data_IF_612905531118
#
_entry.id   IF_612905531118
#
_cell.length_a   1.000
_cell.length_b   1.000
_cell.length_c   1.000
_cell.angle_alpha   90.00
_cell.angle_beta   90.00
_cell.angle_gamma   90.00
#
_symmetry.space_group_name_H-M   'P 1'
#
loop_
_entity.id
_entity.type
_entity.pdbx_description
1 polymer ?
#
# COMPACT_ATOMS: atom_id res chain seq x y z
N UNK A 1 17.56 -18.47 -15.24
CA UNK A 1 16.76 -18.05 -15.31
C UNK A 1 16.53 -17.05 -15.34
N UNK A 2 15.68 -16.81 -15.47
CA UNK A 2 15.76 -15.77 -15.52
C UNK A 2 14.62 -14.74 -15.48
N UNK A 3 14.91 -13.76 -15.64
CA UNK A 3 13.61 -12.73 -15.46
C UNK A 3 12.15 -12.80 -16.27
N UNK A 4 12.30 -13.99 -16.93
CA UNK A 4 11.23 -14.31 -17.77
C UNK A 4 9.74 -15.16 -16.47
N UNK A 5 10.91 -15.33 -15.93
CA UNK A 5 9.74 -15.73 -14.57
C UNK A 5 8.99 -15.10 -13.63
N UNK A 6 9.68 -13.65 -13.87
CA UNK A 6 8.61 -13.07 -13.19
C UNK A 6 7.21 -12.93 -13.69
N UNK A 7 7.87 -12.57 -14.95
CA UNK A 7 6.58 -11.90 -16.27
C UNK A 7 5.52 -13.25 -16.26
N UNK A 8 5.79 -14.55 -15.78
CA UNK A 8 4.59 -15.42 -15.52
C UNK A 8 4.37 -15.53 -14.62
N UNK A 9 3.98 -14.33 -13.57
CA UNK A 9 3.59 -14.49 -12.43
C UNK A 9 4.37 -14.76 -11.24
N UNK A 10 5.45 -15.00 -10.83
CA UNK A 10 6.19 -15.23 -9.95
C UNK A 10 6.61 -13.66 -9.50
N UNK A 11 6.65 -14.10 -8.08
CA UNK A 11 6.35 -12.73 -7.17
C UNK A 11 7.34 -13.04 -5.82
N UNK A 12 8.53 -11.93 -6.31
CA UNK A 12 9.94 -11.38 -5.32
C UNK A 12 9.16 -11.06 -3.63
N UNK A 13 9.46 -11.54 -3.01
CA UNK A 13 8.77 -11.42 -1.78
C UNK A 13 9.83 -10.96 -0.90
N UNK A 14 9.44 -9.68 -0.42
CA UNK A 14 10.46 -9.18 0.41
C UNK A 14 9.90 -9.03 1.69
N UNK A 15 10.32 -9.38 3.27
CA UNK A 15 10.61 -9.32 3.86
C UNK A 15 10.86 -7.67 4.57
N UNK A 16 9.59 -6.65 4.67
CA UNK A 16 9.97 -5.33 4.89
C UNK A 16 9.75 -5.22 6.66
N UNK A 17 9.35 -6.38 7.61
CA UNK A 17 9.33 -6.17 8.98
C UNK A 17 8.51 -6.99 9.56
N UNK A 18 7.88 -6.56 10.29
CA UNK A 18 6.45 -7.32 10.99
C UNK A 18 5.64 -6.71 11.69
N UNK A 19 4.53 -7.25 11.36
CA UNK A 19 3.09 -6.40 11.87
C UNK A 19 3.44 -5.52 13.01
N UNK A 20 3.77 -5.97 13.89
CA UNK A 20 4.08 -4.99 15.18
C UNK A 20 4.94 -4.09 14.99
N UNK A 21 6.02 -4.30 13.96
CA UNK A 21 6.70 -2.77 13.79
C UNK A 21 5.43 -1.73 13.21
N UNK A 22 4.59 -2.07 12.67
CA UNK A 22 3.96 -0.94 11.83
C UNK A 22 2.75 -0.55 13.21
N UNK A 23 2.46 1.02 13.43
CA UNK A 23 1.92 1.54 14.23
C UNK A 23 0.39 1.12 14.01
N UNK A 24 -0.47 0.75 15.36
CA UNK A 24 -2.21 0.47 14.98
C UNK A 24 -2.47 1.50 14.33
N UNK A 25 -3.39 1.44 13.34
CA UNK A 25 -4.24 2.31 12.93
C UNK A 25 -2.99 3.67 11.69
N UNK A 26 -1.92 2.83 12.03
CA UNK A 26 -1.17 3.70 11.28
C UNK A 26 -0.14 3.11 10.28
N UNK A 27 0.90 3.80 9.69
CA UNK A 27 1.59 3.16 8.62
C UNK A 27 3.46 3.28 8.87
N UNK A 28 3.89 2.91 7.77
CA UNK A 28 5.16 2.79 8.26
C UNK A 28 6.03 2.62 6.43
N UNK A 29 6.58 4.04 6.31
CA UNK A 29 7.17 3.65 4.79
C UNK A 29 7.93 2.69 4.43
N UNK A 30 7.95 2.04 3.29
CA UNK A 30 9.11 1.32 2.53
C UNK A 30 10.18 2.40 1.29
N UNK A 31 11.06 2.56 1.08
CA UNK A 31 11.98 3.00 -0.17
C UNK A 31 11.66 1.85 -1.01
N UNK A 32 11.41 2.29 -2.10
CA UNK A 32 11.41 1.39 -3.70
C UNK A 32 11.91 2.10 -5.13
N UNK A 33 11.93 1.73 -5.46
CA UNK A 33 12.65 2.27 -7.10
C UNK A 33 11.54 2.78 -7.27
N UNK A 34 10.12 2.57 -7.88
CA UNK A 34 9.10 3.07 -7.45
C UNK A 34 8.48 4.53 -6.99
N UNK A 35 9.26 4.89 -5.52
CA UNK A 35 8.47 5.81 -4.60
C UNK A 35 8.70 5.54 -3.40
N UNK A 36 8.03 6.06 -2.40
CA UNK A 36 7.85 5.00 -1.28
C UNK A 36 6.46 4.46 -0.95
N UNK A 37 6.55 3.52 -0.39
CA UNK A 37 5.45 2.67 -0.28
C UNK A 37 4.87 3.17 1.24
N UNK A 38 3.47 3.22 1.41
CA UNK A 38 3.24 3.41 2.61
C UNK A 38 2.57 2.24 2.78
N UNK A 39 3.17 1.32 4.20
CA UNK A 39 2.53 0.11 4.22
C UNK A 39 1.63 0.01 5.70
N UNK A 40 0.33 0.13 5.73
CA UNK A 40 -0.64 -0.03 6.35
C UNK A 40 -1.15 -0.72 7.51
N UNK A 41 -1.60 -0.86 8.72
CA UNK A 41 -2.35 -1.38 9.47
C UNK A 41 -3.13 -0.96 9.72
N UNK A 42 -4.80 -1.67 10.00
CA UNK A 42 -5.95 -0.48 10.66
C UNK A 42 -5.88 -1.90 11.70
N UNK A 43 -7.29 -1.66 12.25
CA UNK A 43 -7.84 -2.00 13.79
C UNK A 43 -7.64 -4.14 13.62
N UNK A 44 -7.86 -4.10 12.33
CA UNK A 44 -8.10 -5.55 12.61
C UNK A 44 -6.67 -5.89 12.13
N UNK A 45 -5.95 -5.95 12.03
CA UNK A 45 -3.97 -6.22 11.84
C UNK A 45 -4.43 -6.89 10.54
N UNK A 46 -5.33 -5.96 9.84
CA UNK A 46 -4.57 -6.41 8.24
C UNK A 46 -3.94 -5.42 7.48
N UNK A 47 -3.02 -5.65 7.04
CA UNK A 47 -2.11 -5.00 6.25
C UNK A 47 -2.17 -4.27 4.53
N UNK A 48 -1.79 -3.49 4.33
CA UNK A 48 -2.24 -2.80 2.94
C UNK A 48 -0.79 -2.31 2.52
N UNK A 49 -0.81 -1.93 1.11
CA UNK A 49 0.19 -1.29 0.66
C UNK A 49 0.34 -0.58 -0.61
N UNK A 50 0.33 0.62 -0.51
CA UNK A 50 -0.04 1.94 -1.36
C UNK A 50 1.49 2.72 -1.69
N UNK A 51 1.23 3.00 -3.02
CA UNK A 51 2.38 4.34 -3.29
C UNK A 51 1.88 5.43 -2.07
N UNK A 52 2.77 5.73 -1.59
CA UNK A 52 2.30 6.80 -0.46
C UNK A 52 2.61 8.42 -1.54
N UNK A 53 1.34 8.15 -1.80
CA UNK A 53 0.83 9.46 -3.17
C UNK A 53 -0.85 9.44 -2.89
N UNK A 54 -0.88 10.57 -2.75
CA UNK A 54 -2.69 10.21 -2.96
C UNK A 54 -2.76 10.75 -4.09
N UNK A 55 -3.35 10.31 -4.84
CA UNK A 55 -4.05 10.80 -6.22
C UNK A 55 -4.45 12.05 -6.67
N UNK A 56 -4.65 12.55 -5.60
CA UNK A 56 -5.27 13.84 -5.65
C UNK A 56 -4.12 15.01 -6.39
N UNK A 57 -3.17 14.80 -4.90
CA UNK A 57 -2.57 16.42 -4.53
C UNK A 57 -1.01 15.54 -4.84
N UNK A 58 -0.62 14.21 -4.19
CA UNK A 58 0.36 13.89 -4.52
C UNK A 58 0.77 14.05 -2.77
N UNK A 59 -0.08 13.42 -1.30
CA UNK A 59 0.36 14.31 0.00
C UNK A 59 0.78 12.73 0.19
N UNK A 60 1.35 12.68 1.57
CA UNK A 60 1.56 11.41 1.75
C UNK A 60 0.51 10.92 2.50
N UNK A 61 0.01 9.69 1.70
CA UNK A 61 -0.99 8.60 2.46
C UNK A 61 -0.62 8.33 3.70
N UNK A 62 0.69 7.79 3.87
CA UNK A 62 1.25 7.41 5.31
C UNK A 62 1.13 8.64 6.47
N UNK A 63 0.84 9.50 6.39
CA UNK A 63 0.32 10.63 7.21
C UNK A 63 -1.11 10.84 7.67
N UNK A 64 -2.09 9.58 6.56
CA UNK A 64 -3.32 10.26 6.85
C UNK A 64 -3.79 9.52 7.93
N UNK A 65 -5.05 9.64 8.12
CA UNK A 65 -5.69 8.96 9.43
C UNK A 65 -6.64 7.30 8.79
N UNK A 66 -5.77 6.32 9.47
CA UNK A 66 -6.46 4.78 9.34
C UNK A 66 -7.72 4.86 9.40
N UNK A 67 -9.05 4.62 9.02
CA UNK A 67 -10.32 4.23 9.26
C UNK A 67 -11.17 2.63 8.54
N UNK A 68 -11.04 1.71 9.36
CA UNK A 68 -11.77 0.53 8.93
C UNK A 68 -11.10 0.07 7.56
N UNK A 69 -10.92 0.38 6.24
CA UNK A 69 -10.04 -0.28 5.28
C UNK A 69 -9.65 0.93 4.06
N UNK A 70 -10.02 2.01 5.20
CA UNK A 70 -9.52 3.24 4.53
C UNK A 70 -8.24 4.27 4.52
N UNK A 71 -8.03 5.23 4.17
CA UNK A 71 -7.33 5.54 4.58
C UNK A 71 -7.34 7.46 4.35
N UNK A 72 -7.71 8.60 5.09
CA UNK A 72 -7.92 10.00 4.37
C UNK A 72 -6.69 10.58 4.72
N UNK A 73 -6.69 10.94 3.39
CA UNK A 73 -5.35 11.80 2.69
C UNK A 73 -5.03 13.10 3.95
N UNK A 74 -3.90 13.59 4.27
CA UNK A 74 -4.20 14.69 4.84
C UNK A 74 -3.92 16.24 3.96
N UNK A 75 -4.22 16.16 2.87
CA UNK A 75 -4.31 16.74 2.07
C UNK A 75 -6.11 16.39 1.53
N UNK A 76 -6.92 17.67 2.16
CA UNK A 76 -8.15 17.83 1.62
C UNK A 76 -9.02 16.53 2.24
N UNK A 77 -8.88 15.78 2.89
CA UNK A 77 -9.40 14.21 3.25
C UNK A 77 -9.93 13.67 2.40
N UNK A 78 -9.43 13.25 1.16
CA UNK A 78 -9.83 12.27 0.28
C UNK A 78 -9.64 10.92 1.08
N UNK A 79 -10.71 10.02 0.83
CA UNK A 79 -10.81 8.66 1.44
C UNK A 79 -9.85 7.93 0.72
N UNK A 80 -9.25 7.39 1.06
CA UNK A 80 -8.69 6.15 -0.52
C UNK A 80 -8.75 4.56 0.37
N UNK A 81 -9.30 3.65 -0.85
CA UNK A 81 -9.71 2.37 -0.34
C UNK A 81 -8.06 1.51 -0.05
N UNK A 82 -7.74 1.17 1.04
CA UNK A 82 -6.47 0.42 1.45
C UNK A 82 -6.14 -0.74 0.25
N UNK A 83 -7.33 -1.17 0.23
CA UNK A 83 -7.08 -2.82 -0.73
C UNK A 83 -7.55 -2.69 -2.03
N UNK A 84 -7.99 -1.53 -2.06
CA UNK A 84 -8.19 -1.04 -4.03
C UNK A 84 -7.35 0.12 -4.56
N UNK A 85 -6.84 0.98 -3.47
CA UNK A 85 -6.33 2.09 -3.77
C UNK A 85 -6.98 3.15 -4.60
N UNK A 86 -8.79 2.69 -4.65
CA UNK A 86 -9.18 3.93 -5.62
C UNK A 86 -9.92 5.07 -4.43
N UNK A 87 -9.87 6.33 -4.65
CA UNK A 87 -10.43 7.78 -3.79
C UNK A 87 -12.40 6.95 -4.08
N UNK A 88 -12.87 7.21 -2.60
CA UNK A 88 -13.96 7.37 -2.58
C UNK A 88 -14.69 7.95 -3.24
N UNK A 89 -16.01 7.69 -4.16
CA UNK A 89 -17.03 9.02 -4.99
C UNK A 89 -17.00 10.10 -3.86
N UNK A 90 -17.40 11.22 -4.31
CA UNK A 90 -17.56 11.33 -5.63
C UNK A 90 -16.01 12.01 -6.32
N UNK A 91 -14.69 11.69 -5.75
CA UNK A 91 -13.49 11.93 -5.96
C UNK A 91 -13.31 10.43 -6.70
N UNK A 92 -12.44 11.11 -7.92
CA UNK A 92 -11.94 10.57 -8.50
C UNK A 92 -10.53 9.99 -8.73
N UNK A 93 -10.03 8.84 -8.72
CA UNK A 93 -8.51 9.00 -8.58
C UNK A 93 -8.03 7.24 -8.19
N UNK A 94 -6.33 6.69 -8.41
CA UNK A 94 -6.23 5.51 -7.98
C UNK A 94 -4.67 5.62 -7.71
N UNK A 95 -4.36 5.30 -6.45
CA UNK A 95 -2.96 4.89 -5.57
C UNK A 95 -2.87 3.74 -6.00
N UNK A 96 -1.51 3.78 -6.61
CA UNK A 96 -0.99 2.28 -6.95
C UNK A 96 -0.76 1.66 -5.65
N UNK A 97 -0.92 -0.25 -6.17
CA UNK A 97 -1.41 -1.06 -4.83
C UNK A 97 0.21 -1.87 -5.38
N UNK A 98 0.49 -2.62 -4.36
CA UNK A 98 1.54 -3.24 -4.06
C UNK A 98 0.88 -4.41 -3.68
N UNK A 99 1.09 -5.55 -3.74
CA UNK A 99 0.78 -6.76 -3.32
C UNK A 99 1.51 -7.36 -1.46
N UNK A 100 0.78 -7.69 -0.80
CA UNK A 100 1.54 -7.62 0.37
C UNK A 100 0.44 -8.82 0.97
N UNK A 101 1.53 -9.53 2.08
CA UNK A 101 1.12 -10.63 2.69
C UNK A 101 1.87 -10.83 4.63
N UNK A 102 0.81 -11.02 5.02
CA UNK A 102 1.36 -11.97 6.35
C UNK A 102 1.76 -13.33 6.51
N UNK A 103 3.18 -13.48 6.69
CA UNK A 103 3.52 -14.98 7.20
C UNK A 103 3.96 -15.20 8.66
N UNK A 104 3.45 -15.81 9.43
CA UNK A 104 4.22 -16.28 10.63
C UNK A 104 4.31 -14.69 11.39
N UNK A 105 3.84 -13.54 10.79
CA UNK A 105 3.39 -12.44 11.73
C UNK A 105 4.43 -11.32 11.01
N UNK A 106 5.22 -11.79 10.00
CA UNK A 106 6.64 -11.26 9.02
C UNK A 106 5.83 -10.61 8.34
N UNK A 107 5.74 -9.04 7.26
CA UNK A 107 5.14 -8.55 6.13
C UNK A 107 6.34 -8.72 5.16
N UNK A 108 5.60 -9.27 4.25
CA UNK A 108 6.58 -9.62 2.49
C UNK A 108 5.91 -8.56 2.13
N UNK A 109 6.49 -7.86 1.02
CA UNK A 109 6.00 -7.25 0.49
C UNK A 109 6.41 -7.39 -1.34
N UNK A 110 5.74 -7.41 -2.42
CA UNK A 110 6.39 -7.19 -3.57
C UNK A 110 6.70 -6.09 -4.22
N UNK A 111 7.63 -5.37 -3.85
CA UNK A 111 8.25 -4.02 -4.37
C UNK A 111 7.47 -3.67 -6.08
N UNK A 112 6.98 -4.63 -6.85
CA UNK A 112 6.79 -4.09 -7.74
C UNK A 112 4.90 -3.66 -7.62
N UNK A 113 4.45 -2.46 -8.89
CA UNK A 113 3.28 -2.09 -8.54
C UNK A 113 2.24 -3.02 -9.24
N UNK A 114 1.06 -3.69 -8.34
CA UNK A 114 0.04 -4.51 -8.92
C UNK A 114 -0.39 -4.01 -10.34
N UNK A 115 -0.40 -4.89 -11.38
CA UNK A 115 -0.80 -5.03 -13.12
C UNK A 115 -2.14 -4.48 -12.95
N UNK A 116 -2.90 -4.96 -11.64
CA UNK A 116 -4.41 -4.65 -11.66
C UNK A 116 -4.46 -2.75 -11.61
N UNK A 117 -3.43 -2.06 -11.13
CA UNK A 117 -3.15 -0.86 -11.14
C UNK A 117 -2.82 0.19 -12.26
N UNK A 118 -2.88 -0.54 -13.27
CA UNK A 118 -2.24 0.18 -14.80
C UNK A 118 -3.14 0.31 -15.69
N UNK A 119 -4.77 0.02 -15.09
CA UNK A 119 -5.93 -0.35 -16.16
C UNK A 119 -6.78 0.90 -15.99
#
# INVERSE_FOLDING_TARGET
>A
MNAPERITGMTEWVKVGRVDDIPPLGARVVKSAHGDIAVFRNADNEVFALLDKCPHKGGPLSQGIVFGRHVACPLHNWSIGLADGQAVAPDVGCAKRFAIKVEHGAVMLDMQPSIANQL
#
